data_IF_844699710519
#
_entry.id   IF_844699710519
#
_cell.length_a   1.000
_cell.length_b   1.000
_cell.length_c   1.000
_cell.angle_alpha   90.00
_cell.angle_beta   90.00
_cell.angle_gamma   90.00
#
_symmetry.space_group_name_H-M   'P 1'
#
loop_
_entity.id
_entity.type
_entity.pdbx_description
1 polymer ?
#
# COMPACT_ATOMS: atom_id res chain seq x y z
N UNK A 1 44.30 61.52 45.00
CA UNK A 1 45.62 62.50 44.63
C UNK A 1 46.47 61.67 44.04
N UNK A 2 47.04 61.89 42.91
CA UNK A 2 48.00 61.23 41.97
C UNK A 2 49.10 62.15 42.50
N UNK A 3 50.19 60.81 42.84
CA UNK A 3 52.01 61.19 42.66
C UNK A 3 52.69 60.19 42.06
N UNK A 4 53.22 60.80 40.85
CA UNK A 4 53.66 60.43 39.83
C UNK A 4 55.19 60.50 40.36
N UNK A 5 55.78 59.37 40.13
CA UNK A 5 57.69 58.86 40.36
C UNK A 5 57.98 59.46 39.25
N UNK A 6 59.14 60.16 39.86
CA UNK A 6 60.21 60.87 38.54
C UNK A 6 61.16 59.45 38.19
N UNK A 7 61.50 59.75 36.31
CA UNK A 7 62.32 59.11 35.97
C UNK A 7 63.77 58.83 36.53
N UNK A 8 63.77 57.98 37.06
CA UNK A 8 65.37 57.39 37.26
C UNK A 8 65.98 56.90 36.35
N UNK A 9 67.39 57.37 36.21
CA UNK A 9 68.33 57.78 34.79
C UNK A 9 68.62 55.95 34.65
N UNK A 10 68.48 55.69 33.53
CA UNK A 10 69.07 54.41 32.89
C UNK A 10 70.40 53.83 33.15
N UNK A 11 70.86 52.81 33.51
CA UNK A 11 72.27 52.46 33.65
C UNK A 11 72.89 52.27 32.50
N UNK A 12 74.28 53.05 32.19
CA UNK A 12 75.36 52.70 30.92
C UNK A 12 74.92 51.40 30.66
N UNK A 13 75.36 51.42 29.53
CA UNK A 13 75.39 49.80 28.66
C UNK A 13 76.52 48.75 28.83
N UNK A 14 77.49 49.63 29.91
CA UNK A 14 78.54 48.92 30.29
C UNK A 14 78.62 47.56 31.83
N UNK A 15 77.44 48.14 31.84
CA UNK A 15 76.93 47.61 33.24
C UNK A 15 76.11 46.54 33.26
N UNK A 16 75.31 46.43 31.78
CA UNK A 16 74.46 45.45 31.45
C UNK A 16 75.32 44.75 30.18
N UNK A 17 76.92 44.33 30.05
CA UNK A 17 77.97 43.95 28.64
C UNK A 17 78.46 43.27 29.84
N UNK A 18 78.63 43.61 31.22
CA UNK A 18 79.76 42.78 32.13
C UNK A 18 78.74 41.82 33.16
N UNK A 19 77.35 41.81 33.08
CA UNK A 19 76.59 40.72 33.42
C UNK A 19 76.29 39.74 32.14
N UNK A 20 76.83 39.68 30.90
CA UNK A 20 77.04 38.59 29.72
C UNK A 20 77.95 37.71 29.93
N UNK A 21 79.07 37.82 31.00
CA UNK A 21 80.38 36.93 30.87
C UNK A 21 80.28 35.75 31.61
N UNK A 22 80.28 34.58 31.04
CA UNK A 22 79.93 32.79 31.67
C UNK A 22 81.42 32.74 31.72
N UNK A 23 82.21 32.62 32.53
CA UNK A 23 83.49 31.74 32.03
C UNK A 23 83.85 30.38 32.01
N UNK A 24 84.43 30.43 30.74
CA UNK A 24 84.69 28.88 29.65
C UNK A 24 85.71 28.45 30.40
N UNK A 25 85.90 27.12 31.02
CA UNK A 25 87.44 26.91 31.32
C UNK A 25 87.93 26.38 30.17
N UNK A 26 90.05 26.71 29.83
CA UNK A 26 90.39 26.33 29.26
C UNK A 26 90.27 24.57 28.98
N UNK A 27 90.17 23.84 27.57
CA UNK A 27 90.24 22.59 27.21
C UNK A 27 91.19 22.30 27.41
N UNK A 28 91.63 21.05 27.67
CA UNK A 28 92.94 20.98 27.99
C UNK A 28 93.59 20.10 26.38
N UNK A 29 94.62 20.08 25.90
CA UNK A 29 94.85 19.62 24.75
C UNK A 29 95.50 17.83 25.17
N UNK A 30 94.59 17.00 24.85
CA UNK A 30 95.39 15.87 24.70
C UNK A 30 95.40 15.45 23.27
N UNK A 31 96.36 14.42 22.79
CA UNK A 31 96.60 13.57 21.68
C UNK A 31 96.11 13.66 20.22
N UNK A 32 97.07 14.19 19.62
CA UNK A 32 96.60 13.83 18.13
C UNK A 32 96.52 12.15 18.14
N UNK A 33 94.90 11.87 17.53
CA UNK A 33 94.89 10.43 16.83
C UNK A 33 95.18 10.24 15.82
N UNK A 34 96.09 9.04 15.83
CA UNK A 34 96.66 8.42 14.06
C UNK A 34 95.87 8.51 13.51
N UNK A 35 95.40 9.36 12.22
CA UNK A 35 94.81 8.63 10.85
C UNK A 35 94.68 7.47 10.29
N UNK A 36 93.58 6.93 9.75
CA UNK A 36 93.62 5.66 8.67
C UNK A 36 94.71 5.13 7.92
N UNK A 37 94.90 3.92 8.02
CA UNK A 37 96.11 3.38 7.08
C UNK A 37 94.86 2.73 5.84
N UNK A 38 95.18 2.90 4.33
CA UNK A 38 94.16 2.39 3.39
C UNK A 38 93.93 0.94 3.73
N UNK A 39 92.32 0.54 3.23
CA UNK A 39 92.51 -0.71 3.52
C UNK A 39 92.28 -1.64 1.78
N UNK A 40 92.21 -2.56 1.56
CA UNK A 40 91.88 -3.12 0.36
C UNK A 40 90.68 -3.15 0.21
N UNK A 41 89.41 -2.94 -1.20
CA UNK A 41 88.43 -3.08 -1.61
C UNK A 41 87.91 -4.13 -1.15
N UNK A 42 86.68 -4.11 -0.32
CA UNK A 42 85.97 -5.17 0.05
C UNK A 42 85.39 -6.07 -0.29
N UNK A 43 85.15 -7.60 -0.62
CA UNK A 43 84.75 -9.05 -0.84
C UNK A 43 83.59 -8.02 -1.57
N UNK A 44 83.39 -8.78 -2.78
CA UNK A 44 81.76 -8.13 -3.26
C UNK A 44 80.54 -9.37 -2.11
N UNK A 45 79.93 -8.72 -1.75
CA UNK A 45 78.38 -8.85 -1.27
C UNK A 45 77.74 -9.76 -2.01
N UNK A 46 77.49 -10.91 -1.35
CA UNK A 46 76.03 -11.75 -2.02
C UNK A 46 74.64 -11.47 -2.80
N UNK A 47 74.45 -11.40 -3.56
CA UNK A 47 73.00 -10.94 -4.41
C UNK A 47 72.03 -11.33 -3.10
N UNK A 48 71.68 -10.19 -2.82
CA UNK A 48 70.23 -10.02 -1.78
C UNK A 48 69.39 -11.37 -2.43
N UNK A 49 69.19 -12.16 -1.36
CA UNK A 49 67.97 -13.43 -1.36
C UNK A 49 66.51 -12.55 -2.42
N UNK A 50 65.74 -12.93 -3.34
CA UNK A 50 64.58 -12.24 -3.76
C UNK A 50 63.14 -12.89 -2.67
N UNK A 51 62.68 -11.98 -2.19
CA UNK A 51 61.29 -12.52 -1.46
C UNK A 51 60.28 -13.23 -2.84
N UNK A 52 60.32 -14.63 -2.80
CA UNK A 52 59.33 -14.89 -3.06
C UNK A 52 57.89 -14.50 -2.71
N UNK A 53 56.90 -14.00 -3.36
CA UNK A 53 55.77 -13.58 -2.56
C UNK A 53 54.69 -14.73 -2.69
N UNK A 54 54.35 -14.95 -1.56
CA UNK A 54 53.33 -15.99 -0.92
C UNK A 54 52.70 -16.02 -2.38
N UNK A 55 52.18 -17.24 -1.98
CA UNK A 55 50.83 -17.49 -3.40
C UNK A 55 49.69 -16.79 -2.03
N UNK A 56 49.09 -16.43 -3.09
CA UNK A 56 47.91 -15.68 -2.50
C UNK A 56 46.82 -17.04 -1.93
N UNK A 57 46.57 -17.55 -0.91
CA UNK A 57 45.89 -18.50 -0.73
C UNK A 57 44.57 -18.36 -1.15
N UNK A 58 43.41 -19.54 -1.89
CA UNK A 58 42.60 -19.28 -2.64
C UNK A 58 41.58 -19.26 -1.16
N UNK A 59 40.97 -18.59 -0.86
CA UNK A 59 40.12 -18.81 0.30
C UNK A 59 38.53 -18.67 -0.25
N UNK A 60 38.41 -19.62 -1.34
CA UNK A 60 37.16 -20.09 -1.93
C UNK A 60 36.09 -20.70 -0.90
N UNK A 61 34.88 -20.75 -1.67
CA UNK A 61 34.17 -21.35 -0.11
C UNK A 61 34.16 -20.95 1.28
N UNK A 62 34.11 -20.07 1.91
CA UNK A 62 33.64 -19.93 3.18
C UNK A 62 33.06 -18.12 3.11
N UNK A 63 32.61 -18.32 4.62
CA UNK A 63 31.61 -17.18 4.40
C UNK A 63 32.19 -15.56 4.59
N UNK A 64 31.71 -14.58 3.77
CA UNK A 64 32.60 -13.58 3.98
C UNK A 64 31.90 -12.78 5.10
N UNK A 65 33.17 -12.12 6.08
CA UNK A 65 32.47 -11.03 7.41
C UNK A 65 31.55 -10.16 7.20
N UNK A 66 30.31 -10.13 7.91
CA UNK A 66 29.06 -9.56 7.30
C UNK A 66 29.30 -8.05 7.62
N UNK A 67 31.15 -7.52 8.29
CA UNK A 67 31.50 -5.76 8.75
C UNK A 67 32.11 -5.58 7.53
N UNK A 68 33.10 -6.46 7.63
CA UNK A 68 34.44 -5.64 6.88
C UNK A 68 34.55 -6.46 5.23
N UNK A 69 33.54 -7.20 4.96
CA UNK A 69 33.57 -8.20 4.01
C UNK A 69 34.95 -9.31 3.42
N UNK A 70 35.78 -9.33 5.07
CA UNK A 70 37.06 -10.05 4.27
C UNK A 70 36.36 -11.62 4.38
N UNK A 71 36.98 -11.99 2.88
CA UNK A 71 36.82 -13.22 2.78
C UNK A 71 37.64 -13.82 3.96
N UNK A 72 36.61 -14.99 4.37
CA UNK A 72 37.61 -16.50 5.39
C UNK A 72 36.87 -17.39 4.78
N UNK A 73 37.95 -18.67 4.95
CA UNK A 73 38.18 -19.87 4.62
C UNK A 73 37.25 -20.32 5.25
N UNK A 74 36.61 -22.15 4.90
CA UNK A 74 35.55 -22.79 5.62
C UNK A 74 35.95 -23.03 6.79
N UNK A 75 34.96 -23.19 7.88
CA UNK A 75 35.09 -23.63 9.15
C UNK A 75 36.00 -22.66 10.00
N UNK A 76 36.54 -21.07 9.90
CA UNK A 76 36.24 -19.82 11.00
C UNK A 76 34.90 -19.25 11.37
N UNK A 77 35.28 -19.98 13.00
CA UNK A 77 34.18 -18.83 13.85
C UNK A 77 34.60 -17.69 13.81
N UNK A 78 35.42 -16.99 13.77
CA UNK A 78 35.86 -15.24 13.77
C UNK A 78 36.70 -14.30 12.41
N UNK A 79 36.45 -13.70 12.03
CA UNK A 79 36.88 -12.67 10.98
C UNK A 79 38.66 -12.72 10.95
N UNK A 80 38.86 -13.31 9.90
CA UNK A 80 40.59 -13.09 9.92
C UNK A 80 41.07 -11.95 10.30
N UNK A 81 40.10 -10.07 9.92
CA UNK A 81 40.83 -8.94 10.01
C UNK A 81 40.56 -8.53 11.19
N UNK A 82 38.67 -8.68 11.66
CA UNK A 82 38.61 -8.06 12.07
C UNK A 82 37.95 -8.46 13.76
N UNK A 83 38.52 -10.26 13.68
CA UNK A 83 37.82 -10.92 14.79
C UNK A 83 36.54 -10.96 14.92
N UNK A 84 35.74 -10.18 14.50
CA UNK A 84 34.11 -10.55 14.52
C UNK A 84 33.74 -11.58 14.28
N UNK A 85 32.52 -12.34 15.15
CA UNK A 85 32.04 -13.88 14.99
C UNK A 85 31.46 -13.92 13.56
N UNK A 86 32.01 -14.87 12.85
CA UNK A 86 31.57 -15.59 11.64
C UNK A 86 29.76 -16.19 12.03
N UNK A 87 29.99 -16.82 13.47
CA UNK A 87 28.88 -17.60 13.88
C UNK A 87 27.45 -16.95 13.36
N UNK A 88 28.18 -15.07 14.13
CA UNK A 88 26.72 -14.27 14.02
C UNK A 88 26.68 -13.99 12.63
N UNK A 89 26.94 -14.56 11.25
CA UNK A 89 26.78 -14.41 10.34
C UNK A 89 25.60 -14.99 9.83
N UNK A 90 24.40 -14.60 10.59
CA UNK A 90 23.04 -15.48 10.45
C UNK A 90 22.64 -15.42 9.10
N UNK A 91 22.69 -16.74 8.49
CA UNK A 91 22.26 -16.85 6.96
C UNK A 91 20.57 -16.16 7.20
N UNK A 92 20.14 -16.33 7.91
CA UNK A 92 18.66 -15.26 8.42
C UNK A 92 18.74 -14.37 9.09
N UNK A 93 19.77 -13.57 9.34
CA UNK A 93 20.06 -12.25 9.86
C UNK A 93 18.79 -11.27 9.03
N UNK A 94 18.67 -9.91 10.18
CA UNK A 94 18.08 -9.03 10.36
C UNK A 94 17.72 -8.48 8.45
N UNK A 95 18.83 -8.76 7.80
CA UNK A 95 19.04 -7.91 6.13
C UNK A 95 17.70 -8.67 5.61
N UNK A 96 17.87 -10.07 6.00
CA UNK A 96 17.27 -10.99 5.02
C UNK A 96 15.73 -11.49 5.34
N UNK A 97 15.10 -10.84 6.74
CA UNK A 97 13.78 -10.80 7.08
C UNK A 97 13.07 -9.93 6.26
N UNK A 98 11.89 -10.34 6.13
CA UNK A 98 10.65 -9.46 5.46
C UNK A 98 9.90 -8.46 6.30
N UNK A 99 9.66 -7.33 5.73
CA UNK A 99 8.92 -6.32 6.46
C UNK A 99 7.82 -6.80 7.71
N UNK A 100 7.34 -7.89 7.04
CA UNK A 100 6.38 -8.50 8.64
C UNK A 100 7.06 -9.44 9.31
N UNK A 101 7.72 -10.44 9.10
CA UNK A 101 8.34 -10.93 10.12
C UNK A 101 9.17 -10.23 10.95
N UNK A 102 9.68 -8.52 10.32
CA UNK A 102 10.27 -7.57 11.40
C UNK A 102 9.71 -6.79 12.49
N UNK A 103 7.93 -6.93 11.94
CA UNK A 103 6.83 -6.35 12.69
C UNK A 103 6.35 -7.51 13.52
N UNK A 104 6.41 -8.52 13.10
CA UNK A 104 5.80 -10.28 14.44
C UNK A 104 7.14 -10.78 15.29
N UNK A 105 8.11 -10.90 14.58
CA UNK A 105 9.61 -11.91 14.99
C UNK A 105 9.94 -10.89 16.00
N UNK A 106 10.09 -11.10 16.71
CA UNK A 106 10.41 -9.74 18.01
C UNK A 106 11.58 -10.51 17.93
N UNK A 107 12.55 -9.73 18.78
CA UNK A 107 13.91 -10.28 19.19
C UNK A 107 14.41 -11.82 19.89
N UNK A 108 14.26 -12.54 18.96
CA UNK A 108 14.56 -13.94 19.22
C UNK A 108 16.11 -13.95 19.31
N UNK A 109 16.87 -13.76 18.74
CA UNK A 109 17.84 -13.41 18.52
C UNK A 109 18.56 -12.20 19.15
N UNK A 110 19.13 -11.88 20.47
CA UNK A 110 19.59 -10.67 21.02
C UNK A 110 21.37 -11.64 21.01
N UNK A 111 21.80 -11.06 20.49
CA UNK A 111 23.30 -10.69 20.35
C UNK A 111 23.93 -11.23 22.17
N UNK A 112 24.48 -12.39 22.12
CA UNK A 112 25.58 -12.61 23.36
C UNK A 112 25.56 -11.79 24.01
N UNK A 113 25.75 -10.85 24.75
CA UNK A 113 26.64 -9.88 25.46
C UNK A 113 28.00 -10.37 25.80
N UNK A 114 28.86 -8.53 25.32
CA UNK A 114 29.92 -8.77 25.41
C UNK A 114 30.81 -8.84 26.16
N UNK A 115 31.72 -9.81 27.09
CA UNK A 115 32.37 -9.51 28.35
C UNK A 115 32.73 -8.24 28.72
N UNK A 116 32.12 -7.27 29.58
CA UNK A 116 31.79 -5.92 30.00
C UNK A 116 30.19 -5.07 29.63
N UNK A 117 29.92 -5.74 28.94
CA UNK A 117 28.60 -4.66 28.63
C UNK A 117 27.32 -5.07 29.74
N UNK A 118 26.89 -3.93 30.15
CA UNK A 118 26.45 -3.86 31.57
C UNK A 118 24.66 -4.08 31.14
N UNK A 119 23.74 -5.05 31.63
CA UNK A 119 22.66 -5.01 31.26
C UNK A 119 21.63 -3.84 31.15
N UNK A 120 21.25 -3.55 30.13
CA UNK A 120 20.15 -2.24 29.86
C UNK A 120 18.93 -2.71 30.58
N UNK A 121 18.81 -1.66 31.39
CA UNK A 121 17.48 -2.38 32.29
C UNK A 121 16.30 -2.11 31.39
N UNK A 122 15.55 -3.39 31.31
CA UNK A 122 14.30 -3.71 30.95
C UNK A 122 13.40 -2.85 30.87
N UNK A 123 13.38 -1.24 30.33
CA UNK A 123 12.57 -0.50 30.14
C UNK A 123 11.14 -1.06 28.87
N UNK A 124 11.29 -2.33 29.13
CA UNK A 124 10.01 -3.44 28.03
C UNK A 124 8.74 -3.89 28.55
N UNK A 125 8.42 -3.64 29.84
CA UNK A 125 7.16 -3.79 30.32
C UNK A 125 5.74 -2.82 30.38
N UNK A 126 6.26 -1.54 30.02
CA UNK A 126 5.07 -0.32 29.91
C UNK A 126 5.26 -0.22 28.27
N UNK A 127 6.14 -0.08 27.53
CA UNK A 127 5.93 -0.11 25.52
C UNK A 127 5.59 -1.24 25.34
N UNK A 128 5.65 -2.67 25.68
CA UNK A 128 4.85 -3.87 26.17
C UNK A 128 3.17 -3.70 26.20
N UNK A 129 3.22 -2.81 27.34
CA UNK A 129 1.79 -2.88 27.85
C UNK A 129 1.30 -1.70 26.61
N UNK A 130 2.02 -0.37 26.70
CA UNK A 130 1.18 0.41 25.41
C UNK A 130 1.16 -0.01 23.94
N UNK A 131 1.71 -1.12 23.93
CA UNK A 131 1.67 -2.12 21.85
C UNK A 131 0.52 -2.66 22.43
N UNK A 132 -0.19 -3.33 23.49
CA UNK A 132 -0.92 -4.49 23.77
C UNK A 132 -2.32 -3.35 23.64
N UNK A 133 -1.84 -2.49 24.58
CA UNK A 133 -3.33 -1.38 24.80
C UNK A 133 -3.66 -0.17 23.09
N UNK A 134 -2.67 -0.61 22.19
CA UNK A 134 -2.91 -0.03 21.03
C UNK A 134 -3.27 -1.26 19.92
N UNK A 135 -3.02 -2.05 20.46
CA UNK A 135 -3.58 -3.82 20.05
C UNK A 135 -4.98 -3.85 19.94
N UNK A 136 -5.16 -3.47 21.36
CA UNK A 136 -6.70 -3.95 21.60
C UNK A 136 -7.54 -2.53 21.20
N UNK A 137 -7.35 -1.23 21.10
CA UNK A 137 -8.07 -0.07 20.55
C UNK A 137 -8.08 -0.07 18.85
N UNK A 138 -7.37 -1.15 18.66
CA UNK A 138 -7.60 -1.03 17.17
C UNK A 138 -8.67 -2.53 16.96
N UNK A 139 -7.83 -3.60 17.36
CA UNK A 139 -8.98 -4.97 17.35
C UNK A 139 -10.56 -4.79 17.76
N UNK A 140 -10.86 -3.83 18.83
CA UNK A 140 -12.13 -3.89 19.51
C UNK A 140 -13.05 -3.39 18.57
N UNK A 141 -12.67 -2.02 18.20
CA UNK A 141 -13.42 -1.54 17.28
C UNK A 141 -13.93 -2.45 15.66
N UNK A 142 -12.38 -3.07 15.16
CA UNK A 142 -12.51 -4.03 14.02
C UNK A 142 -13.47 -5.07 14.64
N UNK A 143 -13.28 -5.87 15.39
CA UNK A 143 -14.29 -6.72 15.90
C UNK A 143 -15.62 -6.42 16.15
N UNK A 144 -15.93 -5.14 16.66
CA UNK A 144 -17.40 -4.56 17.03
C UNK A 144 -18.04 -4.19 15.40
N UNK A 145 -17.29 -3.94 14.69
CA UNK A 145 -18.14 -3.09 13.30
C UNK A 145 -17.93 -5.02 12.14
N UNK A 146 -17.00 -5.69 12.62
CA UNK A 146 -17.61 -6.90 11.86
C UNK A 146 -18.95 -7.62 12.81
N UNK A 147 -18.80 -7.79 13.92
CA UNK A 147 -19.82 -8.55 14.56
C UNK A 147 -21.43 -7.74 13.92
N UNK A 148 -21.13 -6.41 14.07
CA UNK A 148 -22.29 -5.14 13.75
C UNK A 148 -23.02 -5.74 12.38
N UNK A 149 -21.94 -5.73 10.99
CA UNK A 149 -21.96 -5.81 9.69
C UNK A 149 -21.41 -6.77 9.00
N UNK A 150 -21.68 -8.69 10.08
CA UNK A 150 -21.57 -9.54 9.35
C UNK A 150 -22.61 -9.74 8.31
N UNK A 151 -23.97 -9.58 8.62
CA UNK A 151 -24.70 -9.98 7.71
C UNK A 151 -24.63 -9.03 6.24
N UNK A 152 -24.21 -7.96 6.15
CA UNK A 152 -23.67 -7.08 5.01
C UNK A 152 -21.98 -7.51 4.11
N UNK A 153 -21.47 -7.94 4.98
CA UNK A 153 -20.25 -8.40 4.93
C UNK A 153 -20.08 -9.53 4.38
N UNK A 154 -20.69 -10.49 4.97
CA UNK A 154 -20.81 -12.02 4.22
C UNK A 154 -21.72 -12.47 3.40
N UNK A 155 -22.64 -11.40 3.03
CA UNK A 155 -23.81 -11.40 1.84
C UNK A 155 -23.30 -10.51 0.42
N UNK A 156 -22.36 -9.58 0.78
CA UNK A 156 -21.29 -9.04 -0.07
C UNK A 156 -20.42 -10.14 -1.16
N UNK A 157 -19.92 -10.42 0.14
CA UNK A 157 -18.74 -12.03 -0.62
C UNK A 157 -19.89 -12.71 -1.54
N UNK A 158 -20.93 -13.15 -0.42
CA UNK A 158 -21.75 -14.43 -1.07
C UNK A 158 -22.54 -14.25 -2.48
N UNK A 159 -22.85 -12.51 -2.60
CA UNK A 159 -23.18 -12.14 -3.72
C UNK A 159 -22.53 -12.13 -5.40
N UNK A 160 -21.09 -12.29 -4.74
CA UNK A 160 -20.61 -12.32 -5.68
C UNK A 160 -20.25 -13.51 -6.48
N UNK A 161 -20.03 -14.95 -5.69
CA UNK A 161 -20.34 -16.22 -6.07
C UNK A 161 -21.91 -16.89 -6.55
N UNK A 162 -23.02 -16.63 -5.89
CA UNK A 162 -24.31 -16.88 -6.17
C UNK A 162 -24.88 -16.94 -7.79
N UNK A 163 -24.94 -17.99 -8.58
CA UNK A 163 -26.05 -18.18 -9.31
C UNK A 163 -27.17 -16.83 -9.20
N UNK A 164 -27.31 -16.48 -10.54
CA UNK A 164 -28.72 -15.40 -10.25
C UNK A 164 -29.12 -16.12 -11.07
N UNK A 165 -30.79 -15.54 -10.29
CA UNK A 165 -32.06 -16.22 -11.11
C UNK A 165 -32.57 -14.77 -11.03
N UNK A 166 -33.69 -14.96 -12.42
CA UNK A 166 -35.07 -13.74 -12.73
C UNK A 166 -35.76 -13.74 -11.14
N UNK A 167 -35.75 -12.64 -11.06
CA UNK A 167 -36.95 -12.21 -10.26
C UNK A 167 -38.10 -11.67 -10.77
N UNK A 168 -39.09 -12.65 -10.84
CA UNK A 168 -40.82 -12.22 -11.50
C UNK A 168 -41.19 -11.33 -11.14
N UNK A 169 -41.66 -9.97 -11.50
CA UNK A 169 -42.42 -9.44 -11.23
C UNK A 169 -44.08 -9.58 -11.04
N UNK A 170 -44.73 -9.47 -10.24
CA UNK A 170 -46.05 -9.90 -9.87
C UNK A 170 -47.23 -9.07 -10.46
N UNK A 171 -47.03 -7.55 -10.50
CA UNK A 171 -47.76 -6.34 -11.17
C UNK A 171 -46.54 -5.28 -11.75
N UNK A 172 -47.13 -4.71 -12.23
CA UNK A 172 -46.44 -3.50 -12.81
C UNK A 172 -47.95 -2.06 -13.04
N UNK A 173 -46.69 -1.05 -13.17
CA UNK A 173 -47.49 0.29 -13.02
C UNK A 173 -47.00 1.21 -13.47
N UNK A 174 -47.80 2.08 -14.31
CA UNK A 174 -46.98 3.61 -14.59
C UNK A 174 -47.87 4.31 -14.48
N UNK A 175 -47.26 5.61 -14.50
CA UNK A 175 -47.77 6.75 -14.14
C UNK A 175 -48.43 7.31 -15.45
N UNK A 176 -47.81 7.16 -16.90
CA UNK A 176 -48.49 7.49 -17.85
C UNK A 176 -48.10 6.01 -18.84
N UNK A 177 -48.97 5.96 -20.12
CA UNK A 177 -48.94 5.11 -20.98
C UNK A 177 -49.11 5.23 -22.17
N UNK A 178 -48.73 4.97 -22.92
CA UNK A 178 -49.17 4.90 -24.45
C UNK A 178 -50.46 3.36 -24.71
N UNK A 179 -51.41 3.60 -25.18
CA UNK A 179 -52.97 2.71 -24.71
C UNK A 179 -52.97 1.21 -24.98
N UNK A 180 -51.40 0.99 -26.31
CA UNK A 180 -51.09 -0.37 -26.72
C UNK A 180 -50.46 -0.94 -26.05
N UNK A 181 -49.25 0.38 -25.58
CA UNK A 181 -48.11 -0.47 -25.12
C UNK A 181 -47.79 0.08 -23.37
N UNK A 182 -49.19 -0.66 -23.05
CA UNK A 182 -48.87 -0.66 -21.59
C UNK A 182 -47.58 -1.31 -20.83
N UNK A 183 -47.84 -1.05 -18.95
CA UNK A 183 -46.87 -1.27 -18.35
C UNK A 183 -46.04 -2.50 -18.60
N UNK A 184 -47.09 -4.09 -18.44
CA UNK A 184 -46.72 -5.16 -18.81
C UNK A 184 -45.98 -5.55 -19.86
N UNK A 185 -45.82 -5.16 -20.85
CA UNK A 185 -44.80 -5.05 -21.77
C UNK A 185 -43.80 -5.28 -21.90
N UNK A 186 -43.54 -4.46 -20.78
CA UNK A 186 -41.66 -4.16 -20.01
C UNK A 186 -41.25 -5.38 -18.85
N UNK A 187 -42.09 -6.17 -18.91
CA UNK A 187 -41.93 -6.96 -17.62
C UNK A 187 -42.03 -8.68 -18.49
N UNK A 188 -42.44 -8.86 -19.51
CA UNK A 188 -43.36 -9.78 -20.08
C UNK A 188 -42.10 -11.26 -20.84
N UNK A 189 -40.68 -11.05 -20.54
CA UNK A 189 -39.71 -11.54 -21.03
C UNK A 189 -40.33 -11.56 -22.77
N UNK A 190 -40.31 -10.40 -23.40
CA UNK A 190 -40.53 -10.23 -25.56
C UNK A 190 -39.22 -9.49 -25.57
N UNK A 191 -38.77 -8.66 -26.75
CA UNK A 191 -37.76 -8.19 -26.77
C UNK A 191 -38.73 -7.55 -28.19
N UNK A 192 -39.71 -7.81 -28.61
CA UNK A 192 -40.64 -7.40 -29.53
C UNK A 192 -41.55 -6.47 -29.37
N UNK A 193 -41.88 -6.61 -27.84
CA UNK A 193 -43.09 -5.79 -27.05
C UNK A 193 -42.01 -4.59 -26.25
N UNK A 194 -42.68 -3.58 -26.06
CA UNK A 194 -42.67 -2.76 -25.07
C UNK A 194 -43.89 -1.60 -24.63
N UNK A 195 -43.05 -1.05 -23.22
CA UNK A 195 -43.95 0.12 -22.45
C UNK A 195 -43.17 1.19 -23.39
N UNK A 196 -44.11 2.24 -23.53
CA UNK A 196 -44.04 3.59 -24.30
C UNK A 196 -44.74 4.67 -22.83
N UNK A 197 -43.78 5.64 -23.51
CA UNK A 197 -44.35 6.99 -22.56
C UNK A 197 -46.18 7.56 -23.34
N UNK A 198 -46.76 7.31 -24.00
CA UNK A 198 -47.50 7.41 -24.58
C UNK A 198 -47.88 8.56 -25.13
N UNK A 199 -46.81 9.72 -25.17
CA UNK A 199 -46.51 11.02 -25.47
C UNK A 199 -45.14 10.74 -26.19
N UNK A 200 -45.48 12.36 -27.22
CA UNK A 200 -43.59 12.27 -27.29
C UNK A 200 -42.95 13.38 -26.56
N UNK A 201 -41.81 13.43 -26.66
CA UNK A 201 -40.99 14.04 -26.06
C UNK A 201 -39.64 13.70 -25.08
N UNK A 202 -39.30 13.95 -23.82
CA UNK A 202 -38.34 13.61 -23.42
C UNK A 202 -38.45 12.55 -21.66
N UNK A 203 -40.07 12.09 -21.84
CA UNK A 203 -40.85 11.85 -20.35
C UNK A 203 -40.55 12.33 -19.22
N UNK A 204 -39.76 13.04 -18.84
CA UNK A 204 -38.97 13.15 -17.86
C UNK A 204 -40.25 13.43 -16.74
N UNK A 205 -39.79 12.76 -15.48
CA UNK A 205 -40.87 12.78 -14.64
C UNK A 205 -41.46 11.65 -14.76
N UNK A 206 -41.90 10.70 -15.81
CA UNK A 206 -42.62 9.45 -15.92
C UNK A 206 -41.94 8.06 -14.99
N UNK A 207 -42.86 7.67 -14.53
CA UNK A 207 -42.26 6.30 -14.02
C UNK A 207 -42.92 5.05 -14.71
N UNK A 208 -41.91 3.96 -14.47
CA UNK A 208 -42.89 2.81 -14.56
C UNK A 208 -42.40 2.00 -13.56
N UNK A 209 -43.04 1.23 -12.76
CA UNK A 209 -43.10 0.69 -11.56
C UNK A 209 -43.94 -0.74 -11.35
N UNK A 210 -42.65 -1.82 -10.87
CA UNK A 210 -42.64 -3.30 -10.66
C UNK A 210 -43.04 -3.64 -9.08
N UNK A 211 -43.81 -4.64 -8.97
CA UNK A 211 -44.59 -5.19 -7.93
C UNK A 211 -43.73 -6.77 -7.54
N UNK A 212 -43.32 -7.26 -6.70
CA UNK A 212 -42.74 -8.37 -6.10
C UNK A 212 -44.38 -9.29 -5.53
N UNK A 213 -44.19 -10.42 -5.66
CA UNK A 213 -45.08 -10.85 -4.94
C UNK A 213 -45.04 -11.45 -3.26
N UNK A 214 -43.56 -11.51 -3.57
CA UNK A 214 -42.71 -11.91 -2.04
C UNK A 214 -41.54 -10.84 -2.14
N UNK A 215 -41.01 -10.59 -0.96
CA UNK A 215 -39.85 -9.85 -0.64
C UNK A 215 -38.80 -10.54 -1.39
N UNK A 216 -37.83 -9.85 -2.27
CA UNK A 216 -36.87 -10.28 -3.11
C UNK A 216 -35.13 -9.50 -2.59
N UNK A 217 -34.70 -10.52 -2.94
CA UNK A 217 -32.94 -9.75 -2.62
C UNK A 217 -32.68 -9.58 -3.88
N UNK A 218 -32.59 -7.66 -4.43
CA UNK A 218 -31.99 -7.67 -5.92
C UNK A 218 -30.79 -7.56 -5.79
N UNK A 219 -29.91 -8.04 -6.99
CA UNK A 219 -28.55 -7.38 -7.15
C UNK A 219 -27.93 -7.10 -8.29
N UNK A 220 -29.11 -6.90 -9.33
CA UNK A 220 -28.79 -6.37 -10.25
C UNK A 220 -30.70 -6.47 -11.35
N UNK A 221 -30.42 -5.00 -12.23
CA UNK A 221 -31.67 -4.91 -12.90
C UNK A 221 -30.72 -5.22 -14.50
N UNK A 222 -31.49 -5.77 -15.66
CA UNK A 222 -31.10 -5.44 -17.07
C UNK A 222 -32.36 -4.71 -17.32
N UNK A 223 -32.32 -3.66 -18.73
CA UNK A 223 -32.54 -2.83 -19.06
C UNK A 223 -32.59 -3.35 -20.74
N UNK A 224 -33.50 -3.36 -21.42
CA UNK A 224 -33.51 -3.05 -22.85
C UNK A 224 -34.38 -1.98 -23.34
N UNK A 225 -33.69 -0.49 -23.67
CA UNK A 225 -34.32 0.57 -24.36
C UNK A 225 -34.59 0.33 -25.35
N UNK A 226 -35.62 1.28 -25.35
CA UNK A 226 -36.30 1.46 -26.74
C UNK A 226 -37.68 0.68 -27.57
N UNK A 227 -37.68 0.44 -28.50
CA UNK A 227 -38.72 -0.40 -28.61
C UNK A 227 -38.48 -2.09 -29.05
N UNK A 228 -37.10 -2.45 -29.37
CA UNK A 228 -36.36 -3.65 -29.71
C UNK A 228 -34.94 -3.42 -29.12
N UNK A 229 -34.98 -4.65 -29.47
CA UNK A 229 -33.15 -5.16 -29.73
C UNK A 229 -33.03 -5.20 -31.19
N UNK A 230 -33.90 -5.03 -31.83
CA UNK A 230 -33.37 -5.13 -33.51
C UNK A 230 -33.03 -3.95 -33.98
N UNK A 231 -32.04 -3.64 -34.07
CA UNK A 231 -31.22 -1.94 -34.92
C UNK A 231 -32.07 -0.97 -35.74
N UNK A 232 -32.77 -1.95 -36.58
CA UNK A 232 -34.05 -0.42 -37.56
C UNK A 232 -35.06 -0.80 -36.89
N UNK A 233 -35.34 -1.44 -35.43
CA UNK A 233 -36.47 -0.44 -35.08
C UNK A 233 -36.05 -0.14 -33.33
N UNK A 234 -35.03 0.07 -33.31
CA UNK A 234 -34.17 0.43 -31.75
C UNK A 234 -34.59 1.96 -31.75
N UNK A 235 -34.31 2.33 -32.71
CA UNK A 235 -33.88 4.42 -32.88
C UNK A 235 -35.06 4.99 -33.19
N UNK A 236 -36.41 4.06 -33.34
CA UNK A 236 -37.61 4.57 -34.27
C UNK A 236 -38.31 5.31 -33.17
N UNK A 237 -38.03 5.73 -31.67
CA UNK A 237 -38.48 5.90 -30.77
C UNK A 237 -37.91 6.88 -30.09
N UNK A 238 -37.91 7.37 -28.95
CA UNK A 238 -36.79 7.71 -27.78
C UNK A 238 -36.38 6.49 -26.73
N UNK A 239 -35.57 6.92 -26.31
CA UNK A 239 -35.14 6.19 -25.34
C UNK A 239 -34.37 6.47 -24.34
N UNK A 240 -34.63 5.83 -22.95
CA UNK A 240 -34.36 6.25 -21.60
C UNK A 240 -32.39 5.89 -21.32
N UNK A 241 -32.09 7.69 -21.07
CA UNK A 241 -30.57 7.40 -20.93
C UNK A 241 -30.03 7.66 -19.42
N UNK A 242 -31.20 8.29 -18.71
CA UNK A 242 -30.95 8.40 -16.99
C UNK A 242 -32.52 8.23 -16.43
N UNK A 243 -32.23 6.82 -15.75
CA UNK A 243 -33.49 6.48 -14.65
C UNK A 243 -32.83 6.62 -13.02
N UNK A 244 -33.85 7.00 -12.33
CA UNK A 244 -33.48 6.99 -10.76
C UNK A 244 -34.40 5.89 -10.91
N UNK A 245 -33.98 4.40 -10.54
CA UNK A 245 -34.38 3.92 -9.76
C UNK A 245 -34.70 3.39 -8.20
N UNK A 246 -35.52 3.97 -7.26
CA UNK A 246 -35.91 3.53 -6.19
C UNK A 246 -36.57 2.44 -5.48
N UNK A 247 -36.19 2.00 -4.94
CA UNK A 247 -36.23 0.39 -4.48
C UNK A 247 -37.20 0.85 -3.14
N UNK A 248 -37.88 0.46 -2.63
CA UNK A 248 -38.76 0.19 -1.77
C UNK A 248 -38.72 -1.15 -0.86
N UNK A 249 -38.53 -1.13 -0.01
CA UNK A 249 -38.01 -2.39 1.10
C UNK A 249 -39.71 -2.61 1.85
N UNK A 250 -39.83 -3.73 2.34
CA UNK A 250 -41.11 -4.68 3.27
C UNK A 250 -40.77 -3.92 4.51
N UNK A 251 -39.61 -3.20 5.08
CA UNK A 251 -40.26 -2.37 6.29
C UNK A 251 -40.18 -0.93 6.04
N UNK A 252 -40.66 -0.22 4.42
CA UNK A 252 -40.93 0.71 4.29
C UNK A 252 -39.73 1.54 4.02
N UNK A 253 -38.56 1.16 4.49
CA UNK A 253 -37.29 2.32 3.61
C UNK A 253 -37.10 2.22 2.15
N UNK A 254 -36.72 2.95 1.32
CA UNK A 254 -36.50 3.30 0.19
C UNK A 254 -35.19 3.57 0.00
N UNK A 255 -34.30 3.19 -1.24
CA UNK A 255 -33.28 3.82 -1.89
C UNK A 255 -33.11 4.24 -3.29
N UNK A 256 -32.72 5.57 -3.48
CA UNK A 256 -32.45 5.81 -5.35
C UNK A 256 -31.39 5.68 -5.69
N UNK A 257 -30.90 4.92 -6.89
CA UNK A 257 -30.18 4.93 -7.28
C UNK A 257 -30.22 5.29 -8.75
N UNK A 258 -28.90 6.04 -9.40
CA UNK A 258 -28.88 6.25 -10.51
C UNK A 258 -28.77 5.36 -11.32
N UNK A 259 -29.21 5.16 -12.69
CA UNK A 259 -28.72 3.95 -13.84
C UNK A 259 -28.52 4.80 -15.13
N UNK A 260 -27.19 5.07 -15.09
CA UNK A 260 -26.93 5.66 -16.92
C UNK A 260 -27.16 4.51 -17.70
N UNK A 261 -27.74 4.59 -18.94
CA UNK A 261 -28.25 3.77 -19.78
C UNK A 261 -27.17 4.50 -21.30
N UNK A 262 -26.29 3.33 -21.99
CA UNK A 262 -25.96 3.87 -23.41
C UNK A 262 -26.87 3.48 -24.22
N UNK A 263 -26.71 4.34 -25.37
CA UNK A 263 -27.55 4.40 -26.74
C UNK A 263 -26.87 3.68 -27.36
N UNK A 264 -27.08 2.44 -27.35
CA UNK A 264 -27.00 0.83 -27.74
C UNK A 264 -28.45 0.26 -27.49
N UNK A 265 -28.23 -0.84 -28.63
CA UNK A 265 -29.27 -1.80 -28.69
C UNK A 265 -29.17 -3.10 -27.90
N UNK A 266 -29.98 -3.80 -27.36
CA UNK A 266 -29.68 -4.76 -26.53
C UNK A 266 -29.63 -4.75 -25.06
N UNK A 267 -29.66 -5.77 -24.62
CA UNK A 267 -29.84 -5.80 -22.96
C UNK A 267 -28.66 -4.98 -22.40
N UNK A 268 -28.97 -4.01 -21.28
CA UNK A 268 -27.85 -3.36 -20.03
C UNK A 268 -27.96 -3.77 -19.38
N UNK A 269 -27.01 -4.29 -18.39
CA UNK A 269 -26.65 -4.84 -17.38
C UNK A 269 -26.64 -3.51 -16.45
N UNK A 270 -27.40 -3.32 -15.33
CA UNK A 270 -27.37 -2.45 -14.03
C UNK A 270 -27.13 -3.01 -12.68
N UNK A 271 -25.85 -2.46 -11.87
CA UNK A 271 -26.56 -2.78 -10.15
C UNK A 271 -27.29 -1.81 -9.61
N UNK A 272 -28.33 -2.89 -9.33
CA UNK A 272 -29.56 -2.66 -8.58
C UNK A 272 -29.32 -3.64 -7.21
N UNK A 273 -29.17 -2.65 -5.90
CA UNK A 273 -29.24 -3.77 -4.80
C UNK A 273 -30.56 -3.22 -4.15
N UNK A 274 -30.52 -4.07 -2.96
CA UNK A 274 -31.66 -3.55 -2.20
C UNK A 274 -32.32 -5.49 -1.74
N UNK A 275 -32.31 -5.25 0.32
CA UNK A 275 -33.01 -6.42 0.86
C UNK A 275 -34.64 -6.06 1.01
N UNK A 276 -35.20 -7.18 0.84
CA UNK A 276 -36.53 -7.54 0.82
C UNK A 276 -37.12 -6.20 0.19
N UNK A 277 -37.01 -6.51 -0.88
CA UNK A 277 -37.43 -5.21 -1.83
C UNK A 277 -38.96 -5.83 -2.39
N UNK A 278 -39.53 -4.94 -2.28
CA UNK A 278 -41.14 -5.41 -2.25
C UNK A 278 -41.29 -4.28 -3.71
N UNK A 279 -41.01 -3.18 -4.00
CA UNK A 279 -41.50 -2.58 -5.00
C UNK A 279 -40.07 -2.01 -5.75
N UNK A 280 -40.03 -1.64 -6.60
CA UNK A 280 -39.03 -0.98 -7.93
C UNK A 280 -39.74 0.33 -8.35
N UNK A 281 -39.40 1.52 -8.76
CA UNK A 281 -39.75 2.40 -9.12
C UNK A 281 -38.73 2.92 -10.19
N UNK A 282 -38.70 2.49 -11.76
CA UNK A 282 -37.99 3.57 -12.72
C UNK A 282 -38.33 4.82 -12.60
N UNK A 283 -38.19 6.15 -12.42
CA UNK A 283 -38.29 7.27 -12.77
C UNK A 283 -37.56 7.81 -14.26
N UNK A 284 -38.18 8.00 -15.37
CA UNK A 284 -37.23 8.90 -16.17
C UNK A 284 -36.50 10.40 -15.86
N UNK A 285 -35.53 10.36 -16.19
CA UNK A 285 -34.84 11.63 -15.85
C UNK A 285 -34.40 12.34 -17.21
N UNK A 286 -33.79 11.59 -18.31
CA UNK A 286 -33.70 12.48 -19.31
C UNK A 286 -33.66 11.15 -20.29
N UNK A 287 -33.50 11.24 -22.15
CA UNK A 287 -33.74 10.40 -22.93
C UNK A 287 -33.08 10.44 -24.12
N UNK A 288 -32.35 9.79 -25.05
CA UNK A 288 -31.45 9.85 -26.15
C UNK A 288 -32.85 9.57 -27.51
N UNK A 289 -32.44 11.04 -28.73
CA UNK A 289 -33.43 10.82 -29.75
C UNK A 289 -34.76 11.57 -29.25
N UNK A 290 -35.13 12.41 -28.33
CA UNK A 290 -36.07 12.83 -28.31
C UNK A 290 -36.62 14.12 -29.31
N UNK A 291 -38.45 13.60 -29.66
CA UNK A 291 -38.48 14.36 -30.74
C UNK A 291 -39.98 14.76 -30.42
N UNK A 292 -40.98 15.25 -30.30
CA UNK A 292 -42.45 15.64 -30.37
C UNK A 292 -43.09 14.81 -30.89
N UNK A 293 -42.57 13.73 -31.63
CA UNK A 293 -43.34 12.71 -32.60
C UNK A 293 -42.84 11.32 -31.60
N UNK A 294 -41.84 11.15 -30.90
CA UNK A 294 -41.51 10.17 -30.25
C UNK A 294 -41.50 10.29 -28.96
N UNK A 295 -42.17 8.96 -28.18
CA UNK A 295 -42.45 8.75 -27.36
C UNK A 295 -41.15 8.07 -26.54
N UNK A 296 -41.08 7.56 -25.09
CA UNK A 296 -39.52 7.01 -24.45
C UNK A 296 -39.97 5.65 -24.02
N UNK A 297 -39.68 4.95 -24.84
CA UNK A 297 -39.86 3.35 -24.88
C UNK A 297 -39.14 2.28 -24.03
N UNK A 298 -39.35 1.44 -23.48
CA UNK A 298 -38.49 0.48 -23.03
C UNK A 298 -39.28 -0.97 -23.01
N UNK A 299 -38.28 -1.98 -23.95
CA UNK A 299 -38.64 -2.68 -24.18
C UNK A 299 -38.61 -3.96 -23.26
N UNK A 300 -37.96 -3.88 -22.13
CA UNK A 300 -38.14 -5.21 -21.53
C UNK A 300 -36.91 -4.57 -20.02
N UNK A 301 -37.19 -4.68 -18.74
CA UNK A 301 -36.91 -4.74 -17.58
C UNK A 301 -36.96 -6.09 -17.11
N UNK A 302 -35.97 -6.86 -16.69
CA UNK A 302 -35.51 -7.90 -15.96
C UNK A 302 -34.82 -7.78 -14.51
N UNK A 303 -35.56 -7.77 -13.20
CA UNK A 303 -34.62 -8.27 -11.79
C UNK A 303 -34.16 -9.28 -11.64
N UNK A 304 -33.01 -9.55 -10.91
CA UNK A 304 -32.07 -10.76 -10.53
C UNK A 304 -31.85 -10.63 -9.25
N UNK A 305 -32.38 -11.69 -8.55
CA UNK A 305 -31.89 -12.39 -7.21
C UNK A 305 -30.80 -13.29 -7.47
N UNK A 306 -30.84 -13.41 -5.44
CA UNK A 306 -29.94 -14.90 -5.46
C UNK A 306 -30.27 -16.05 -5.94
N UNK A 307 -29.74 -17.17 -6.85
CA UNK A 307 -30.63 -18.51 -6.64
C UNK A 307 -30.92 -19.17 -5.41
N UNK A 308 -31.72 -19.52 -5.12
CA UNK A 308 -32.56 -20.56 -3.94
C UNK A 308 -32.12 -21.89 -4.27
N UNK A 309 -31.57 -22.14 -5.86
CA UNK A 309 -31.14 -23.90 -5.83
C UNK A 309 -30.17 -24.21 -5.00
N UNK A 310 -30.42 -25.00 -4.34
CA UNK A 310 -29.61 -25.70 -3.21
C UNK A 310 -29.06 -26.61 -4.51
N UNK A 311 -27.62 -26.16 -4.51
CA UNK A 311 -26.55 -27.70 -5.67
C UNK A 311 -27.01 -28.83 -4.58
N UNK A 312 -27.51 -29.72 -4.97
CA UNK A 312 -27.66 -31.04 -5.29
C UNK A 312 -26.59 -31.74 -5.12
#
# INVERSE_FOLDING_TARGET
>A
MRVFPQPGRRPAGDERARRLVIPVAPENPAAAVAGPAPVLPGRPEPARPQVRRAERADWSGGIPCPWCDTPNPPGRNFCRQCAMALSAADKDGYRTRTWWQRLFGGDVHREAPWAGERPRLRRGGRARLLSWAALVLLAVPLVWTAAVRTDDAVNGVVDHFVKRAPAPTSAAKASHTDPKHGPKFAFDALKNTFWGTGHGGGGQGIFLEATFAQPRRLLNVIITSGMSTQPDKYATQARPQVLHATVFSSDGSSRTTTLQLDDVPGPQKRKLRGDNVVRVRLTIRSAYGVADDRQVCIAEVEFFTRSTAKTL
#
